data_IF_057034212813
#
_entry.id   IF_057034212813
#
_cell.length_a   1.000
_cell.length_b   1.000
_cell.length_c   1.000
_cell.angle_alpha   90.00
_cell.angle_beta   90.00
_cell.angle_gamma   90.00
#
_symmetry.space_group_name_H-M   'P 1'
#
loop_
_entity.id
_entity.type
_entity.pdbx_description
1 polymer ?
#
# COMPACT_ATOMS: atom_id res chain seq x y z
N UNK A 1 18.30 -18.99 -7.32
CA UNK A 1 17.42 -17.64 -7.11
C UNK A 1 16.01 -17.80 -6.35
N UNK A 2 15.96 -17.27 -5.46
CA UNK A 2 14.88 -17.18 -4.17
C UNK A 2 13.63 -16.79 -5.09
N UNK A 3 13.00 -17.29 -5.67
CA UNK A 3 11.09 -17.26 -6.20
C UNK A 3 10.57 -15.99 -6.08
N UNK A 4 11.19 -14.86 -6.11
CA UNK A 4 10.12 -13.23 -6.10
C UNK A 4 8.75 -13.80 -6.26
N UNK A 5 8.29 -15.03 -6.62
CA UNK A 5 7.32 -15.21 -7.61
C UNK A 5 5.83 -15.35 -6.35
N UNK A 6 6.20 -15.64 -4.94
CA UNK A 6 5.21 -16.71 -4.19
C UNK A 6 4.91 -15.65 -3.15
N UNK A 7 5.39 -14.60 -2.99
CA UNK A 7 5.36 -13.35 -1.89
C UNK A 7 4.43 -12.15 -3.01
N UNK A 8 4.02 -11.82 -4.16
CA UNK A 8 3.28 -11.00 -4.60
C UNK A 8 1.55 -11.41 -4.49
N UNK A 9 1.76 -12.46 -4.62
CA UNK A 9 -0.08 -12.51 -4.07
C UNK A 9 -0.11 -13.84 -3.82
N UNK A 10 -0.40 -13.79 -2.20
CA UNK A 10 -1.09 -14.38 -2.04
C UNK A 10 -2.59 -15.43 -2.03
N UNK A 11 -2.74 -16.46 -2.14
CA UNK A 11 -4.17 -17.22 -2.17
C UNK A 11 -4.92 -17.39 -1.03
N UNK A 12 -6.52 -17.01 -1.60
CA UNK A 12 -7.11 -16.64 -0.62
C UNK A 12 -7.35 -17.69 0.31
N UNK A 13 -6.54 -19.08 0.13
CA UNK A 13 -6.93 -19.77 1.36
C UNK A 13 -6.24 -19.49 2.75
N UNK A 14 -4.86 -19.06 2.32
CA UNK A 14 -3.68 -17.99 3.24
C UNK A 14 -4.70 -17.00 4.35
N UNK A 15 -5.45 -16.62 3.95
CA UNK A 15 -6.37 -15.26 4.12
C UNK A 15 -6.95 -15.28 5.27
N UNK A 16 -6.69 -14.61 6.12
CA UNK A 16 -7.89 -14.48 7.58
C UNK A 16 -9.64 -14.09 6.90
N UNK A 17 -10.22 -14.62 8.20
CA UNK A 17 -11.77 -14.40 7.92
C UNK A 17 -11.98 -13.12 7.46
N UNK A 18 -11.13 -12.12 8.02
CA UNK A 18 -11.75 -10.60 7.74
C UNK A 18 -11.29 -10.40 6.24
N UNK A 19 -10.37 -10.60 6.37
CA UNK A 19 -9.82 -10.52 4.66
C UNK A 19 -11.14 -11.02 3.64
N UNK A 20 -11.05 -12.69 3.77
CA UNK A 20 -12.28 -13.32 2.83
C UNK A 20 -13.57 -12.63 2.74
N UNK A 21 -13.86 -12.50 4.52
CA UNK A 21 -15.35 -11.31 4.15
C UNK A 21 -15.67 -10.53 3.22
N UNK A 22 -14.43 -9.62 3.09
CA UNK A 22 -14.41 -8.43 2.07
C UNK A 22 -14.55 -8.71 0.70
N UNK A 23 -13.58 -9.51 0.71
CA UNK A 23 -13.65 -10.63 -1.10
C UNK A 23 -14.79 -11.03 -1.11
N UNK A 24 -15.16 -11.87 -0.43
CA UNK A 24 -16.46 -12.68 -0.88
C UNK A 24 -17.83 -11.77 -0.70
N UNK A 25 -17.80 -10.60 -0.41
CA UNK A 25 -18.92 -9.36 -0.42
C UNK A 25 -19.45 -9.35 -2.06
N UNK A 26 -20.68 -9.00 -2.34
CA UNK A 26 -20.99 -9.08 -3.86
C UNK A 26 -20.34 -7.64 -4.06
N UNK A 27 -20.21 -7.74 -5.53
CA UNK A 27 -19.66 -6.74 -6.16
C UNK A 27 -20.69 -5.59 -6.77
N UNK A 28 -21.80 -5.47 -5.85
CA UNK A 28 -22.75 -4.85 -6.69
C UNK A 28 -23.49 -3.62 -5.72
N UNK A 29 -22.20 -3.09 -4.89
CA UNK A 29 -21.84 -1.47 -4.24
C UNK A 29 -20.16 -1.08 -3.87
N UNK A 30 -20.49 0.39 -4.09
CA UNK A 30 -18.75 0.43 -3.92
C UNK A 30 -18.58 0.47 -2.08
N UNK A 31 -17.12 0.15 -2.01
CA UNK A 31 -16.61 -0.11 -0.74
C UNK A 31 -15.26 1.06 -0.13
N UNK A 32 -15.26 1.01 0.63
CA UNK A 32 -13.79 1.69 1.27
C UNK A 32 -13.18 0.78 2.42
N UNK A 33 -12.13 0.65 2.22
CA UNK A 33 -11.43 0.00 3.21
C UNK A 33 -10.47 0.75 3.39
N UNK A 34 -10.28 0.72 5.25
CA UNK A 34 -9.19 1.10 5.70
C UNK A 34 -8.31 0.52 6.28
N UNK A 35 -7.01 0.59 6.86
CA UNK A 35 -6.13 -0.22 7.46
C UNK A 35 -4.68 0.17 7.42
N UNK A 36 -4.06 -0.04 8.29
CA UNK A 36 -2.58 -0.08 8.34
C UNK A 36 -2.01 -0.32 7.38
N UNK A 37 -0.32 -0.21 7.17
CA UNK A 37 0.74 -0.57 6.49
C UNK A 37 0.54 -2.33 6.86
N UNK A 38 0.62 -3.21 5.93
CA UNK A 38 0.72 -4.59 6.14
C UNK A 38 -0.50 -5.30 6.32
N UNK A 39 -1.96 -4.66 6.47
CA UNK A 39 -3.22 -5.00 6.50
C UNK A 39 -3.95 -6.07 5.36
N UNK A 40 -3.46 -6.32 4.30
CA UNK A 40 -3.64 -6.73 3.37
C UNK A 40 -4.61 -5.89 1.95
N UNK A 41 -4.42 -4.36 2.05
CA UNK A 41 -5.57 -3.75 1.68
C UNK A 41 -5.73 -4.11 0.01
N UNK A 42 -4.05 -3.79 -0.27
CA UNK A 42 -3.24 -4.51 -1.90
C UNK A 42 -3.98 -5.65 -2.27
N UNK A 43 -3.69 -6.34 -1.23
CA UNK A 43 -4.18 -8.15 -1.65
C UNK A 43 -5.33 -8.18 -1.72
N UNK A 44 -6.39 -7.44 -0.80
CA UNK A 44 -8.41 -7.58 -1.06
C UNK A 44 -8.49 -6.89 -2.54
N UNK A 45 -7.80 -5.63 -3.02
CA UNK A 45 -8.21 -4.97 -3.88
C UNK A 45 -7.97 -6.05 -5.00
N UNK A 46 -6.12 -7.07 -5.36
CA UNK A 46 -6.24 -7.45 -6.62
C UNK A 46 -7.14 -8.93 -6.82
N UNK A 47 -7.59 -9.56 -5.48
CA UNK A 47 -8.55 -10.64 -5.24
C UNK A 47 -10.30 -9.88 -5.93
N UNK A 48 -9.95 -9.10 -5.70
CA UNK A 48 -11.72 -8.25 -6.01
C UNK A 48 -11.58 -7.75 -7.50
N UNK A 49 -10.16 -7.28 -7.81
CA UNK A 49 -10.06 -7.43 -9.70
C UNK A 49 -10.27 -8.77 -10.32
N UNK A 50 -9.39 -9.75 -9.51
CA UNK A 50 -9.92 -11.08 -10.14
C UNK A 50 -10.60 -11.52 -10.44
N UNK A 51 -12.04 -11.75 -9.13
CA UNK A 51 -13.13 -11.71 -9.45
C UNK A 51 -14.01 -11.14 -10.57
N UNK A 52 -13.78 -9.64 -10.51
CA UNK A 52 -14.60 -8.76 -11.56
C UNK A 52 -13.83 -9.43 -12.88
N UNK A 53 -12.99 -9.58 -13.25
CA UNK A 53 -12.45 -9.88 -14.34
C UNK A 53 -12.84 -11.21 -14.84
N UNK A 54 -12.77 -12.27 -13.93
CA UNK A 54 -13.68 -13.54 -14.06
C UNK A 54 -14.81 -13.39 -14.80
N UNK A 55 -15.97 -12.40 -14.03
CA UNK A 55 -16.74 -12.54 -14.76
C UNK A 55 -17.54 -11.64 -15.91
N UNK A 56 -16.07 -10.94 -16.37
CA UNK A 56 -16.04 -10.37 -17.76
C UNK A 56 -16.98 -9.18 -17.81
N UNK A 57 -16.61 -8.45 -16.41
CA UNK A 57 -16.89 -6.93 -16.11
C UNK A 57 -15.64 -6.09 -16.09
N UNK A 58 -16.10 -5.11 -16.90
CA UNK A 58 -15.27 -3.53 -16.95
C UNK A 58 -14.18 -3.33 -15.38
N UNK A 59 -13.36 -3.12 -15.81
CA UNK A 59 -12.59 -2.84 -14.48
C UNK A 59 -10.96 -1.61 -15.18
N UNK A 60 -10.93 -0.50 -14.04
CA UNK A 60 -9.78 -0.53 -13.87
C UNK A 60 -9.24 -0.21 -12.72
N UNK A 61 -7.84 -0.47 -12.29
CA UNK A 61 -6.97 -0.39 -11.24
C UNK A 61 -5.88 1.13 -11.33
N UNK A 62 -6.42 1.95 -10.30
CA UNK A 62 -5.12 3.25 -9.91
C UNK A 62 -4.58 3.07 -9.43
N UNK A 63 -3.39 3.18 -9.22
CA UNK A 63 -2.36 3.46 -8.20
C UNK A 63 -1.88 4.82 -7.82
N UNK A 64 -1.32 5.57 -7.49
CA UNK A 64 -0.53 6.50 -6.98
C UNK A 64 0.79 7.20 -7.64
N UNK A 65 1.64 6.03 -7.68
CA UNK A 65 2.82 6.03 -8.36
C UNK A 65 3.26 5.54 -9.08
N UNK A 66 4.22 5.50 -10.12
CA UNK A 66 4.90 5.03 -11.74
C UNK A 66 5.50 3.91 -11.08
N UNK A 67 6.02 3.82 -9.50
CA UNK A 67 7.08 2.51 -8.94
C UNK A 67 6.29 1.76 -8.76
N UNK A 68 4.78 1.98 -7.86
CA UNK A 68 4.20 1.41 -7.53
C UNK A 68 2.96 -0.14 -8.11
N UNK A 69 2.95 1.32 -9.46
CA UNK A 69 2.57 0.55 -10.94
C UNK A 69 3.52 -0.44 -11.16
N UNK A 70 4.57 -0.28 -11.71
CA UNK A 70 5.21 -0.88 -12.36
C UNK A 70 5.59 -2.11 -11.17
N UNK A 71 5.78 -2.46 -10.22
CA UNK A 71 5.50 -3.55 -8.72
C UNK A 71 4.34 -4.65 -8.97
N UNK A 72 3.33 -3.78 -9.31
CA UNK A 72 1.88 -4.68 -9.86
C UNK A 72 1.75 -5.14 -11.00
N UNK A 73 2.22 -4.26 -12.30
CA UNK A 73 2.50 -5.10 -13.55
C UNK A 73 2.74 -6.34 -13.56
N UNK A 74 4.28 -6.63 -12.80
CA UNK A 74 4.53 -8.10 -12.70
C UNK A 74 3.94 -9.09 -12.23
N UNK A 75 3.43 -8.71 -11.20
CA UNK A 75 2.41 -9.78 -10.16
C UNK A 75 0.68 -9.95 -11.06
N UNK A 76 0.72 -8.57 -11.78
CA UNK A 76 -0.62 -8.52 -12.18
C UNK A 76 -1.04 -9.50 -13.50
N UNK A 77 0.14 -9.35 -14.49
CA UNK A 77 0.40 -10.50 -15.75
C UNK A 77 0.20 -11.94 -15.40
N UNK A 78 0.57 -12.35 -14.42
CA UNK A 78 0.32 -14.10 -13.43
C UNK A 78 -0.94 -14.09 -13.11
N UNK A 79 -1.66 -13.09 -12.86
CA UNK A 79 -3.01 -13.48 -12.03
C UNK A 79 -3.89 -13.33 -13.73
N UNK A 80 -3.59 -12.95 -15.05
CA UNK A 80 -4.12 -12.56 -16.17
C UNK A 80 -4.93 -10.97 -16.00
N UNK A 81 -4.45 -10.42 -14.92
CA UNK A 81 -5.11 -8.38 -14.87
C UNK A 81 -4.58 -7.99 -15.80
N UNK A 82 -5.31 -6.98 -16.83
CA UNK A 82 -4.79 -5.96 -16.97
C UNK A 82 -5.54 -4.82 -16.43
N UNK A 83 -5.22 -3.84 -17.39
CA UNK A 83 -5.79 -1.95 -17.08
C UNK A 83 -5.06 -1.60 -15.54
N UNK A 84 -4.22 -1.70 -15.20
CA UNK A 84 -3.52 -0.60 -14.25
C UNK A 84 -2.86 0.38 -14.76
N UNK A 85 -3.03 1.51 -13.87
CA UNK A 85 -2.62 2.83 -14.57
C UNK A 85 -1.98 3.79 -13.30
N UNK A 86 -0.64 4.46 -13.64
CA UNK A 86 -0.56 5.26 -12.54
C UNK A 86 -2.01 6.82 -12.71
N UNK A 87 -2.08 7.31 -11.46
CA UNK A 87 -3.43 8.43 -11.65
C UNK A 87 -3.20 9.04 -13.05
N UNK A 88 -1.80 9.81 -12.90
CA UNK A 88 -1.52 11.18 -14.52
C UNK A 88 -1.92 9.98 -15.92
N UNK A 89 -0.77 8.87 -15.77
CA UNK A 89 -1.59 7.74 -17.38
C UNK A 89 -3.15 7.58 -17.26
N UNK A 90 -4.07 7.57 -16.27
CA UNK A 90 -5.33 7.22 -16.08
C UNK A 90 -5.91 8.37 -16.46
N UNK A 91 -5.58 9.64 -16.43
CA UNK A 91 -5.86 10.61 -16.70
C UNK A 91 -6.15 11.00 -17.93
N UNK A 92 -5.40 10.51 -18.89
CA UNK A 92 -5.07 10.70 -20.38
C UNK A 92 -5.67 9.19 -21.22
N UNK A 93 -5.95 8.46 -20.23
CA UNK A 93 -6.41 6.79 -20.90
C UNK A 93 -8.05 6.88 -20.05
N UNK A 94 -8.45 7.97 -19.49
CA UNK A 94 -10.03 7.95 -18.94
C UNK A 94 -10.95 6.67 -19.77
N UNK A 95 -11.75 6.28 -19.16
CA UNK A 95 -13.00 5.26 -19.60
C UNK A 95 -13.79 5.50 -18.36
N UNK A 96 -15.06 5.34 -18.84
CA UNK A 96 -15.95 4.77 -17.69
C UNK A 96 -15.84 3.03 -17.79
N UNK A 97 -15.91 2.30 -16.21
CA UNK A 97 -15.93 1.50 -16.38
C UNK A 97 -16.78 0.91 -15.10
N UNK A 98 -17.58 -0.45 -15.08
CA UNK A 98 -18.40 -0.68 -14.15
C UNK A 98 -17.31 -0.95 -12.55
N UNK A 99 -16.25 -1.30 -12.09
CA UNK A 99 -15.55 -1.07 -11.38
C UNK A 99 -13.99 -0.43 -11.27
N UNK A 100 -13.95 0.66 -10.46
CA UNK A 100 -12.54 1.54 -10.48
C UNK A 100 -12.19 1.12 -8.65
N UNK A 101 -11.15 0.94 -9.05
CA UNK A 101 -10.46 0.26 -7.97
C UNK A 101 -9.01 1.23 -7.43
N UNK A 102 -8.91 1.68 -6.25
CA UNK A 102 -8.17 2.61 -6.23
C UNK A 102 -7.50 2.40 -4.53
N UNK A 103 -6.06 1.61 -5.20
CA UNK A 103 -5.02 1.38 -4.29
C UNK A 103 -4.09 2.78 -3.74
N UNK A 104 -4.03 2.97 -2.43
CA UNK A 104 -3.11 3.84 -1.51
C UNK A 104 -4.06 5.50 -1.85
N UNK A 105 -5.66 5.13 -1.63
CA UNK A 105 -6.61 6.38 -1.84
C UNK A 105 -6.21 7.66 -0.68
N UNK A 106 -4.92 7.35 0.28
CA UNK A 106 -4.69 8.58 1.02
C UNK A 106 -3.91 9.40 0.60
N UNK A 107 -3.05 9.07 -0.88
CA UNK A 107 -2.14 10.31 -1.53
C UNK A 107 -2.87 10.97 -2.42
N UNK A 108 -4.49 10.97 -2.71
CA UNK A 108 -4.97 11.57 -3.78
C UNK A 108 -5.91 12.96 -2.80
N UNK A 109 -5.80 13.88 -3.70
CA UNK A 109 -6.73 15.43 -3.19
C UNK A 109 -7.92 14.87 -2.99
N UNK A 110 -9.23 15.35 -2.58
CA UNK A 110 -10.26 15.54 -2.54
C UNK A 110 -11.02 15.76 -3.89
N UNK A 111 -10.54 16.65 -4.88
CA UNK A 111 -10.31 16.21 -6.02
C UNK A 111 -10.26 15.79 -7.44
N UNK A 112 -9.14 15.08 -7.57
CA UNK A 112 -9.15 13.86 -7.62
C UNK A 112 -9.70 12.83 -6.93
N UNK A 113 -9.74 12.15 -6.47
CA UNK A 113 -11.19 11.47 -5.63
C UNK A 113 -12.23 11.57 -6.51
N UNK A 114 -12.61 12.87 -6.44
CA UNK A 114 -14.01 13.14 -7.08
C UNK A 114 -13.99 12.89 -8.47
N UNK A 115 -13.00 13.35 -9.33
CA UNK A 115 -12.63 13.56 -10.48
C UNK A 115 -12.99 11.58 -10.77
N UNK A 116 -12.06 11.12 -10.24
CA UNK A 116 -12.60 9.08 -10.18
C UNK A 116 -13.38 8.68 -9.94
N UNK A 117 -13.83 9.03 -9.37
CA UNK A 117 -15.54 8.93 -8.89
C UNK A 117 -16.38 8.42 -10.11
N UNK A 118 -16.33 9.44 -11.30
CA UNK A 118 -16.99 10.28 -12.33
C UNK A 118 -17.01 8.45 -12.95
N UNK A 119 -15.64 7.73 -13.20
CA UNK A 119 -16.01 6.93 -13.93
C UNK A 119 -15.73 5.23 -13.83
N UNK A 120 -16.04 5.15 -12.36
CA UNK A 120 -16.66 3.83 -11.77
C UNK A 120 -17.90 3.64 -11.82
N UNK A 121 -19.09 3.13 -12.00
CA UNK A 121 -20.55 2.52 -11.79
C UNK A 121 -20.35 2.05 -9.96
N UNK A 122 -19.34 1.48 -9.51
CA UNK A 122 -18.66 1.18 -8.31
C UNK A 122 -17.28 1.00 -8.10
N UNK A 123 -17.09 2.42 -7.31
CA UNK A 123 -15.88 2.50 -6.94
C UNK A 123 -15.12 1.96 -5.40
N UNK A 124 -14.20 1.13 -5.70
CA UNK A 124 -13.38 0.14 -4.51
C UNK A 124 -12.40 0.93 -3.66
N UNK A 125 -12.06 1.75 -3.32
CA UNK A 125 -11.13 2.62 -2.68
C UNK A 125 -10.53 1.99 -1.60
N UNK A 126 -9.04 1.66 -1.33
CA UNK A 126 -8.23 1.37 -0.16
C UNK A 126 -7.08 1.74 0.51
N UNK A 127 -6.71 2.56 1.87
CA UNK A 127 -6.06 3.13 1.74
C UNK A 127 -5.43 3.43 3.59
N UNK A 128 -4.89 4.24 3.64
CA UNK A 128 -4.61 4.58 5.49
C UNK A 128 -4.09 5.55 5.54
N UNK A 129 -5.29 6.69 6.59
CA UNK A 129 -5.02 7.86 6.52
C UNK A 129 -3.57 8.00 7.35
N UNK A 130 -3.12 7.23 7.72
CA UNK A 130 -1.96 7.30 8.90
C UNK A 130 -0.64 7.64 8.54
N UNK A 131 -0.94 6.59 6.92
CA UNK A 131 0.52 6.95 5.56
C UNK A 131 0.55 8.00 4.81
N UNK A 132 -0.39 8.91 5.00
CA UNK A 132 -0.66 10.08 3.85
C UNK A 132 1.07 10.80 4.03
N UNK A 133 1.92 10.39 3.19
CA UNK A 133 3.01 11.32 3.11
C UNK A 133 3.11 12.48 2.32
N UNK A 134 1.99 12.41 0.73
CA UNK A 134 1.81 13.84 0.06
C UNK A 134 1.68 14.67 0.65
N UNK A 135 0.73 14.78 1.23
CA UNK A 135 0.11 16.05 2.08
C UNK A 135 0.76 17.29 2.12
N UNK A 136 2.45 17.25 2.04
CA UNK A 136 3.31 18.20 2.34
C UNK A 136 3.92 18.67 0.98
N UNK A 137 3.24 19.87 -0.01
CA UNK A 137 3.21 20.27 -0.96
C UNK A 137 2.56 21.31 -1.72
N UNK A 138 2.61 21.71 -2.73
CA UNK A 138 1.63 22.56 -3.62
C UNK A 138 0.67 21.93 -4.23
N UNK A 139 0.10 20.84 -3.99
CA UNK A 139 -0.95 19.96 -4.62
C UNK A 139 -1.96 20.10 -3.88
N UNK A 140 -2.45 20.96 -2.33
CA UNK A 140 -3.51 20.62 -1.77
C UNK A 140 -3.73 19.70 -1.03
N UNK A 141 -4.55 19.71 -0.02
CA UNK A 141 -4.79 18.82 1.21
C UNK A 141 -5.51 17.05 0.48
N UNK A 142 -4.33 16.21 0.85
CA UNK A 142 -5.11 15.01 0.56
C UNK A 142 -6.35 14.57 1.41
N UNK A 143 -6.94 13.65 0.84
CA UNK A 143 -8.38 13.36 1.44
C UNK A 143 -8.31 11.71 2.60
N UNK A 144 -8.82 11.90 3.92
CA UNK A 144 -8.54 11.40 4.39
C UNK A 144 -9.59 9.73 3.79
N UNK A 145 -9.37 8.71 4.62
CA UNK A 145 -10.01 7.12 3.77
C UNK A 145 -11.22 7.51 4.65
N UNK A 146 -11.99 8.13 5.71
CA UNK A 146 -12.45 8.38 6.33
C UNK A 146 -13.94 9.02 6.17
N UNK A 147 -13.05 10.10 5.51
CA UNK A 147 -13.92 11.87 4.41
C UNK A 147 -13.88 10.62 3.36
N UNK A 148 -13.42 9.82 2.29
CA UNK A 148 -14.04 9.42 1.54
C UNK A 148 -15.08 8.59 1.38
N UNK A 149 -15.14 7.38 2.57
CA UNK A 149 -16.19 6.58 2.78
C UNK A 149 -17.61 7.87 3.27
N UNK A 150 -17.42 9.03 4.18
CA UNK A 150 -18.29 9.83 4.52
C UNK A 150 -18.96 10.77 3.11
N UNK A 151 -18.25 11.21 2.35
CA UNK A 151 -18.48 11.83 1.13
C UNK A 151 -19.00 10.54 -0.18
N UNK A 152 -19.20 9.35 0.10
CA UNK A 152 -19.78 8.29 -0.79
C UNK A 152 -21.05 7.95 0.36
N UNK A 153 -21.24 8.29 1.46
CA UNK A 153 -22.25 8.01 2.12
C UNK A 153 -22.42 7.08 3.06
N UNK A 154 -21.27 5.67 2.93
CA UNK A 154 -20.87 4.55 3.48
C UNK A 154 -19.60 4.58 4.59
N UNK A 155 -19.52 3.45 5.66
CA UNK A 155 -19.01 3.12 6.29
C UNK A 155 -17.47 2.97 5.75
N UNK A 156 -16.30 2.99 6.54
CA UNK A 156 -15.25 2.71 5.98
C UNK A 156 -15.10 0.62 6.27
N UNK A 157 -14.78 -0.51 6.16
CA UNK A 157 -14.58 -1.47 6.35
C UNK A 157 -12.90 -1.36 6.91
N UNK A 158 -12.59 -1.68 8.02
CA UNK A 158 -11.54 -1.80 9.01
C UNK A 158 -10.86 -2.90 8.90
N UNK A 159 -9.33 -2.59 8.38
CA UNK A 159 -8.46 -4.31 8.67
C UNK A 159 -7.72 -3.73 10.03
N UNK A 160 -7.46 -4.96 10.63
CA UNK A 160 -7.34 -4.67 12.21
C UNK A 160 -6.29 -5.49 11.95
N UNK A 161 -5.77 -6.39 11.28
CA UNK A 161 -4.39 -7.06 11.90
C UNK A 161 -3.23 -6.69 10.64
N UNK A 162 -2.31 -6.40 11.18
CA UNK A 162 -0.80 -6.48 10.05
C UNK A 162 0.17 -7.69 10.02
N UNK A 163 -0.19 -8.01 8.95
CA UNK A 163 0.67 -9.17 8.51
C UNK A 163 2.06 -9.15 7.92
N UNK A 164 2.09 -8.02 7.94
CA UNK A 164 4.00 -7.87 7.49
C UNK A 164 4.88 -7.47 8.51
N UNK A 165 4.52 -6.48 9.61
CA UNK A 165 5.49 -6.69 10.85
C UNK A 165 5.59 -7.55 11.28
N UNK A 166 6.39 -7.51 12.52
CA UNK A 166 6.75 -8.63 13.56
C UNK A 166 6.45 -7.85 14.57
N UNK A 167 6.26 -8.38 15.62
CA UNK A 167 6.03 -7.63 17.28
C UNK A 167 7.21 -7.35 17.41
N UNK A 168 8.47 -7.47 17.30
CA UNK A 168 9.57 -7.16 17.87
C UNK A 168 9.97 -5.48 16.96
N UNK A 169 9.75 -5.90 15.85
CA UNK A 169 9.77 -4.07 14.60
C UNK A 169 8.57 -3.48 14.82
N UNK A 170 7.43 -4.18 15.63
CA UNK A 170 6.03 -3.11 16.06
C UNK A 170 6.75 -2.30 17.47
N UNK A 171 7.02 -3.45 18.37
CA UNK A 171 7.33 -2.45 19.60
C UNK A 171 8.56 -1.41 19.50
N UNK A 172 9.48 -1.24 18.64
CA UNK A 172 10.12 -0.58 18.51
C UNK A 172 9.45 0.80 18.00
N UNK A 173 8.54 0.32 16.56
CA UNK A 173 8.10 1.84 15.89
C UNK A 173 6.67 2.21 17.24
N UNK A 174 6.37 1.64 18.22
CA UNK A 174 5.27 1.61 19.40
C UNK A 174 6.06 3.25 20.00
N UNK A 175 7.67 2.93 20.00
CA UNK A 175 8.33 3.67 20.98
C UNK A 175 8.71 4.94 19.97
N UNK A 176 9.36 4.34 18.80
CA UNK A 176 9.91 6.23 18.45
C UNK A 176 8.91 6.63 18.17
N UNK A 177 7.53 6.26 17.37
CA UNK A 177 6.51 7.18 17.02
C UNK A 177 5.27 7.33 17.44
N UNK A 178 5.26 7.33 19.19
CA UNK A 178 4.40 6.93 20.11
C UNK A 178 3.11 6.79 19.62
N UNK A 179 2.67 5.17 18.79
CA UNK A 179 1.47 5.25 18.71
C UNK A 179 1.46 3.96 19.56
N UNK A 180 0.23 3.98 19.80
CA UNK A 180 -0.25 2.62 20.76
C UNK A 180 -0.54 1.27 19.98
N UNK A 181 -1.26 0.10 20.46
CA UNK A 181 -1.55 -1.04 20.22
C UNK A 181 -0.69 -1.64 18.62
N UNK A 182 0.03 -1.35 18.48
CA UNK A 182 0.92 -1.53 17.02
C UNK A 182 1.50 -2.83 17.36
N UNK A 183 1.82 -3.56 18.80
CA UNK A 183 2.41 -4.72 18.69
C UNK A 183 0.83 -5.94 18.52
N UNK A 184 -0.32 -5.23 19.58
CA UNK A 184 -1.02 -6.43 19.38
C UNK A 184 -2.01 -6.34 17.91
N UNK A 185 -1.99 -5.89 17.48
CA UNK A 185 -2.40 -5.82 15.64
C UNK A 185 -1.15 -6.67 15.01
N UNK A 186 -0.24 -6.79 15.29
CA UNK A 186 0.65 -7.84 14.70
C UNK A 186 0.75 -9.24 14.83
N UNK A 187 0.49 -9.52 13.71
CA UNK A 187 0.44 -11.27 13.93
C UNK A 187 1.69 -12.21 13.68
N UNK A 188 2.73 -11.71 13.28
CA UNK A 188 4.37 -12.26 13.31
C UNK A 188 5.11 -12.16 14.56
N UNK A 189 5.71 -13.20 14.63
CA UNK A 189 6.78 -12.96 15.39
C UNK A 189 8.11 -12.85 14.83
N UNK A 190 9.86 -12.01 14.98
CA UNK A 190 10.77 -11.96 14.10
C UNK A 190 11.62 -11.85 15.25
N UNK A 191 13.22 -11.34 14.85
CA UNK A 191 14.05 -11.12 15.61
C UNK A 191 13.65 -9.60 15.82
N UNK A 192 14.56 -9.25 16.75
CA UNK A 192 15.09 -8.06 17.49
C UNK A 192 15.11 -6.86 16.47
N UNK A 193 14.55 -5.87 16.13
CA UNK A 193 15.83 -4.79 15.03
C UNK A 193 16.80 -4.41 16.13
N UNK A 194 18.04 -3.67 15.80
CA UNK A 194 19.28 -3.47 15.87
C UNK A 194 19.56 -2.30 15.97
N UNK A 195 19.57 -1.13 17.70
CA UNK A 195 19.58 0.08 17.02
C UNK A 195 21.14 0.59 16.71
N UNK A 196 21.72 0.79 15.76
CA UNK A 196 23.29 1.06 15.76
C UNK A 196 23.66 2.36 15.82
N UNK A 197 24.59 2.61 16.44
CA UNK A 197 24.79 4.53 16.70
C UNK A 197 26.15 4.03 15.72
N UNK A 198 26.62 5.68 14.94
CA UNK A 198 27.95 6.09 14.30
C UNK A 198 28.09 7.71 14.80
N UNK A 199 29.32 7.97 14.69
CA UNK A 199 29.75 9.46 14.92
C UNK A 199 29.83 10.29 13.87
N UNK A 200 29.59 9.46 12.69
CA UNK A 200 29.19 10.26 11.33
C UNK A 200 28.50 9.46 10.18
N UNK A 201 28.38 10.50 9.54
CA UNK A 201 27.46 9.95 8.43
C UNK A 201 28.27 8.62 7.53
N UNK A 202 29.57 9.39 6.67
CA UNK A 202 30.95 8.00 6.66
C UNK A 202 30.89 6.66 7.35
N UNK A 203 30.44 6.91 8.83
CA UNK A 203 30.51 5.84 9.77
C UNK A 203 29.19 5.08 10.01
N UNK A 204 28.43 5.48 9.18
CA UNK A 204 26.75 4.78 9.69
C UNK A 204 27.13 3.90 8.57
N UNK A 205 27.53 4.88 6.80
CA UNK A 205 27.94 3.51 5.98
C UNK A 205 28.75 2.85 5.96
N UNK A 206 29.75 2.84 6.53
CA UNK A 206 30.94 1.73 7.00
C UNK A 206 29.60 0.47 7.72
N UNK A 207 29.62 0.75 8.78
CA UNK A 207 28.50 -0.16 9.66
C UNK A 207 27.90 -0.49 8.81
N UNK A 208 26.77 -0.07 7.49
CA UNK A 208 25.74 -0.60 7.06
C UNK A 208 26.21 -1.71 5.65
N UNK A 209 27.63 -1.43 5.18
CA UNK A 209 28.56 -2.32 4.35
C UNK A 209 28.79 -3.42 5.42
N UNK A 210 29.41 -3.21 6.92
CA UNK A 210 29.91 -4.30 7.27
C UNK A 210 29.01 -5.56 7.58
N UNK A 211 27.68 -4.86 7.86
CA UNK A 211 26.90 -5.65 8.04
C UNK A 211 25.91 -6.18 6.80
N UNK A 212 25.69 -5.78 6.31
CA UNK A 212 25.56 -6.52 4.70
C UNK A 212 26.95 -7.51 4.63
N UNK A 213 27.89 -7.30 4.46
CA UNK A 213 29.21 -8.17 4.17
C UNK A 213 29.17 -9.40 5.24
N UNK A 214 29.14 -8.60 6.59
CA UNK A 214 29.38 -9.81 7.36
C UNK A 214 28.54 -11.15 7.63
N UNK A 215 27.04 -10.49 7.11
CA UNK A 215 25.64 -11.08 6.89
C UNK A 215 25.82 -11.90 5.81
N UNK A 216 26.54 -11.81 4.52
CA UNK A 216 26.08 -12.25 3.44
C UNK A 216 24.59 -11.85 2.94
N UNK A 217 24.07 -10.80 3.18
CA UNK A 217 22.87 -9.82 3.11
C UNK A 217 22.84 -10.28 1.54
N UNK A 218 21.61 -10.31 0.60
CA UNK A 218 21.97 -10.49 -0.50
C UNK A 218 20.44 -9.25 -1.27
N UNK A 219 19.71 -9.10 -0.33
CA UNK A 219 18.53 -8.45 -0.49
C UNK A 219 18.17 -7.18 0.38
N UNK A 220 18.65 -6.17 0.00
CA UNK A 220 19.15 -4.95 1.32
C UNK A 220 18.36 -3.77 0.56
N UNK A 221 17.77 -3.05 1.53
CA UNK A 221 16.80 -1.76 1.58
C UNK A 221 17.73 -0.97 2.29
N UNK A 222 17.96 0.51 1.99
CA UNK A 222 18.31 1.69 2.95
C UNK A 222 17.63 2.66 2.74
N UNK A 223 16.93 3.19 3.44
CA UNK A 223 15.88 4.34 3.53
C UNK A 223 16.80 5.40 4.36
N UNK A 224 16.88 6.36 3.51
CA UNK A 224 17.49 7.47 3.87
C UNK A 224 16.35 8.97 4.31
N UNK A 225 16.59 9.73 4.81
CA UNK A 225 15.85 10.75 5.55
C UNK A 225 15.92 11.97 4.73
N UNK A 226 16.61 11.88 3.43
CA UNK A 226 16.40 13.18 2.48
C UNK A 226 16.24 12.43 1.11
N UNK A 227 16.31 13.40 -0.17
CA UNK A 227 16.05 12.70 -1.26
C UNK A 227 17.01 12.65 -1.89
N UNK A 228 18.24 11.85 -2.41
CA UNK A 228 19.47 12.15 -2.96
C UNK A 228 19.48 12.92 -4.09
N UNK A 229 19.03 13.29 -4.92
CA UNK A 229 18.13 14.38 -6.20
C UNK A 229 19.17 15.75 -5.86
N UNK A 230 18.75 16.16 -4.15
CA UNK A 230 19.35 17.41 -4.15
C UNK A 230 20.72 18.03 -3.91
N UNK A 231 20.99 18.35 -5.08
CA UNK A 231 22.52 18.64 -5.11
C UNK A 231 23.19 19.33 -3.68
N UNK A 232 23.98 18.11 -2.93
CA UNK A 232 24.85 18.79 -2.12
C UNK A 232 24.79 20.41 -1.04
N UNK A 233 23.10 20.09 -0.69
CA UNK A 233 23.20 21.29 0.24
C UNK A 233 22.14 20.64 1.27
N UNK A 234 22.76 19.71 1.59
CA UNK A 234 22.07 19.09 2.96
C UNK A 234 22.79 19.68 4.13
N UNK A 235 22.33 19.88 5.32
CA UNK A 235 22.76 20.21 6.74
C UNK A 235 23.97 19.64 6.47
#
# INVERSE_FOLDING_TARGET
>A
MADFDSEFFIDYSSLDDFQRQLIDRKNNKSMVVSGSAGSGKSLIALHKAKQIAALGESYTIIVYTKSLRKYFEDGLKKLGLRNVYHYHQWRHNQRRVKYLIVDECQDFTREEINEMKQYGEYCLFFGDTAQSIMGFGDRGQTQTIERTASDMGIAPDPLYFNYRLTQEVAALGEKVGNVEDLVLKCKRQGEKPNLISANSYDGQLDKIADIIKNRSLTNVGILLPFNTDDKGNGL
#
